data_IF_007407181429
#
_entry.id   IF_007407181429
#
_cell.length_a   1.000
_cell.length_b   1.000
_cell.length_c   1.000
_cell.angle_alpha   90.00
_cell.angle_beta   90.00
_cell.angle_gamma   90.00
#
_symmetry.space_group_name_H-M   'P 1'
#
loop_
_entity.id
_entity.type
_entity.pdbx_description
1 polymer ?
#
# COMPACT_ATOMS: atom_id res chain seq x y z
N UNK A 1 -10.87 -23.26 -8.99
CA UNK A 1 -12.10 -22.81 -8.00
C UNK A 1 -13.31 -21.95 -9.38
N UNK A 2 -14.11 -22.34 -9.53
CA UNK A 2 -15.23 -21.88 -10.14
C UNK A 2 -16.07 -21.16 -9.42
N UNK A 3 -15.96 -19.90 -9.02
CA UNK A 3 -16.96 -19.31 -8.54
C UNK A 3 -18.39 -19.02 -9.91
N UNK A 4 -18.86 -19.44 -9.68
CA UNK A 4 -20.09 -19.72 -10.13
C UNK A 4 -20.79 -18.19 -9.59
N UNK A 5 -20.82 -17.33 -10.18
CA UNK A 5 -21.52 -15.79 -9.50
C UNK A 5 -22.91 -16.05 -9.95
N UNK A 6 -23.49 -17.39 -8.80
CA UNK A 6 -25.06 -16.88 -8.68
C UNK A 6 -25.53 -15.87 -8.68
N UNK A 7 -24.79 -14.38 -8.23
CA UNK A 7 -25.61 -13.47 -7.98
C UNK A 7 -24.71 -12.59 -7.66
N UNK A 8 -24.50 -11.48 -8.94
CA UNK A 8 -23.82 -10.50 -9.20
C UNK A 8 -24.58 -8.99 -8.84
N UNK A 9 -23.66 -8.36 -8.79
CA UNK A 9 -23.96 -7.21 -8.17
C UNK A 9 -24.47 -6.11 -9.31
N UNK A 10 -25.18 -5.73 -9.74
CA UNK A 10 -25.32 -4.88 -10.85
C UNK A 10 -25.55 -3.41 -10.28
N UNK A 11 -24.72 -1.82 -10.08
CA UNK A 11 -24.25 -1.14 -9.50
C UNK A 11 -25.26 -0.86 -10.49
N UNK A 12 -25.96 0.60 -10.56
CA UNK A 12 -26.21 1.70 -11.43
C UNK A 12 -25.00 2.68 -11.58
N UNK A 13 -25.05 3.04 -12.78
CA UNK A 13 -24.24 3.98 -13.37
C UNK A 13 -23.17 5.21 -12.29
N UNK A 14 -24.10 5.87 -11.01
CA UNK A 14 -23.76 6.29 -9.94
C UNK A 14 -22.89 5.63 -8.93
N UNK A 15 -23.30 4.18 -8.54
CA UNK A 15 -22.35 3.62 -7.68
C UNK A 15 -21.13 3.10 -8.56
N UNK A 16 -21.13 3.03 -9.74
CA UNK A 16 -20.16 2.26 -10.51
C UNK A 16 -19.18 3.79 -10.72
N UNK A 17 -19.45 4.89 -10.72
CA UNK A 17 -18.16 6.20 -10.58
C UNK A 17 -17.60 5.87 -9.13
N UNK A 18 -18.70 5.83 -7.89
CA UNK A 18 -17.96 5.86 -6.64
C UNK A 18 -16.71 5.10 -6.34
N UNK A 19 -17.44 3.86 -6.20
CA UNK A 19 -16.49 2.77 -6.42
C UNK A 19 -15.33 2.82 -7.44
N UNK A 20 -14.94 3.76 -8.71
CA UNK A 20 -13.64 3.40 -9.20
C UNK A 20 -13.13 4.81 -9.19
N UNK A 21 -13.77 5.84 -8.38
CA UNK A 21 -13.28 6.26 -7.83
C UNK A 21 -12.47 6.27 -6.32
N UNK A 22 -12.86 5.37 -5.37
CA UNK A 22 -12.71 5.39 -4.22
C UNK A 22 -11.55 4.01 -4.93
N UNK A 23 -11.75 3.21 -5.93
CA UNK A 23 -10.56 2.29 -5.84
C UNK A 23 -9.16 3.19 -6.53
N UNK A 24 -9.70 4.25 -7.15
CA UNK A 24 -8.63 4.72 -7.45
C UNK A 24 -7.53 5.31 -6.24
N UNK A 25 -8.35 6.32 -5.69
CA UNK A 25 -7.74 6.93 -4.74
C UNK A 25 -7.24 5.74 -3.56
N UNK A 26 -7.74 4.67 -3.40
CA UNK A 26 -7.43 3.77 -2.31
C UNK A 26 -5.92 2.99 -3.18
N UNK A 27 -6.11 2.58 -4.46
CA UNK A 27 -4.73 2.06 -5.32
C UNK A 27 -3.53 3.41 -5.28
N UNK A 28 -3.84 4.64 -5.55
CA UNK A 28 -2.45 5.82 -5.02
C UNK A 28 -2.23 6.18 -3.69
N UNK A 29 -2.67 5.72 -2.75
CA UNK A 29 -2.50 5.71 -1.33
C UNK A 29 -1.65 4.37 -0.98
N UNK A 30 -2.29 3.22 -1.46
CA UNK A 30 -1.54 2.24 -1.37
C UNK A 30 -0.14 2.04 -1.88
N UNK A 31 -0.08 2.42 -2.97
CA UNK A 31 1.47 2.87 -4.09
C UNK A 31 2.14 3.43 -2.99
N UNK A 32 1.94 5.05 -2.53
CA UNK A 32 2.45 5.75 -1.92
C UNK A 32 3.32 5.26 -0.83
N UNK A 33 2.48 4.80 0.50
CA UNK A 33 2.44 3.94 1.58
C UNK A 33 3.94 2.50 0.63
N UNK A 34 3.13 1.59 -0.22
CA UNK A 34 4.65 0.80 -0.63
C UNK A 34 5.84 1.60 -1.15
N UNK A 35 5.67 2.57 -1.65
CA UNK A 35 6.95 3.59 -2.36
C UNK A 35 8.03 3.94 -0.84
N UNK A 36 7.36 4.18 0.31
CA UNK A 36 7.76 4.86 1.21
C UNK A 36 8.97 3.67 2.23
N UNK A 37 7.60 2.39 2.27
CA UNK A 37 8.41 1.97 2.80
C UNK A 37 9.65 1.08 2.36
N UNK A 38 9.84 1.06 0.68
CA UNK A 38 10.68 0.54 -0.09
C UNK A 38 12.21 1.62 0.12
N UNK A 39 11.69 3.38 0.29
CA UNK A 39 13.00 3.78 0.89
C UNK A 39 13.33 4.02 2.42
N UNK A 40 12.42 3.28 3.01
CA UNK A 40 13.24 3.17 4.23
C UNK A 40 13.75 2.18 4.49
N UNK A 41 13.53 0.99 3.41
CA UNK A 41 14.08 -0.20 3.87
C UNK A 41 15.43 -0.03 2.95
N UNK A 42 15.80 0.59 1.93
CA UNK A 42 17.09 1.02 0.79
C UNK A 42 17.86 1.87 2.06
N UNK A 43 17.40 2.79 2.62
CA UNK A 43 17.79 3.68 3.74
C UNK A 43 18.80 3.09 4.79
N UNK A 44 17.57 1.67 5.33
CA UNK A 44 18.29 1.47 6.98
C UNK A 44 18.48 0.35 6.39
N UNK A 45 18.76 -0.76 5.45
CA UNK A 45 19.28 -1.96 5.17
C UNK A 45 20.98 -1.92 5.32
N UNK A 46 21.44 -3.03 5.87
CA UNK A 46 22.93 -3.10 6.17
C UNK A 46 23.04 -4.15 5.40
N UNK A 47 24.44 -4.74 5.20
CA UNK A 47 25.21 -5.94 5.09
C UNK A 47 24.33 -7.47 6.14
N UNK A 48 24.15 -8.04 5.90
CA UNK A 48 23.73 -9.48 6.65
C UNK A 48 25.13 -9.58 7.74
N UNK A 49 26.20 -9.50 7.30
CA UNK A 49 27.51 -9.76 8.26
C UNK A 49 28.40 -8.08 8.58
N UNK A 50 27.56 -6.91 8.77
CA UNK A 50 27.63 -6.07 9.23
C UNK A 50 26.87 -5.06 9.61
N UNK A 51 26.20 -5.27 10.90
CA UNK A 51 25.56 -4.73 11.36
C UNK A 51 26.45 -3.63 12.22
N UNK A 52 26.24 -2.38 11.53
CA UNK A 52 26.21 -1.12 12.90
C UNK A 52 25.94 -0.82 14.19
N UNK A 53 27.09 -0.84 14.80
CA UNK A 53 26.05 -1.11 16.38
C UNK A 53 25.66 0.52 16.83
N UNK A 54 26.02 1.34 15.81
CA UNK A 54 24.79 2.69 16.12
C UNK A 54 24.32 2.70 15.15
N UNK A 55 22.94 2.58 14.58
CA UNK A 55 21.67 2.94 13.78
C UNK A 55 21.40 4.36 14.50
N UNK A 56 21.02 4.91 13.02
CA UNK A 56 20.23 6.42 13.16
C UNK A 56 18.63 5.69 13.60
N UNK A 57 18.15 5.90 13.83
CA UNK A 57 16.96 5.87 14.18
C UNK A 57 15.63 6.81 13.48
N UNK A 58 15.12 7.06 12.94
CA UNK A 58 14.65 8.08 12.14
C UNK A 58 13.23 8.36 12.62
N UNK A 59 12.98 9.92 12.70
CA UNK A 59 11.77 10.60 13.69
C UNK A 59 10.59 10.15 13.60
N UNK A 60 9.52 9.51 14.06
CA UNK A 60 8.64 8.97 14.18
C UNK A 60 7.76 10.25 13.87
N UNK A 61 6.66 9.66 12.46
CA UNK A 61 5.82 10.36 12.32
C UNK A 61 4.24 10.91 12.69
N UNK A 62 4.36 12.22 13.28
CA UNK A 62 2.75 12.53 13.66
C UNK A 62 1.77 11.82 12.74
N UNK A 63 0.85 11.16 13.40
CA UNK A 63 -0.47 10.36 13.00
C UNK A 63 -1.72 11.14 12.76
#
# INVERSE_FOLDING_TARGET
MRIAYQYRLKPTKQQKAKIDHWLSMLCAQYNYLLADRFRWYDHNRCSINACPLVCHLPELRDN
#
